data_IF_290093443870
#
_entry.id   IF_290093443870
#
_cell.length_a   1.000
_cell.length_b   1.000
_cell.length_c   1.000
_cell.angle_alpha   90.00
_cell.angle_beta   90.00
_cell.angle_gamma   90.00
#
_symmetry.space_group_name_H-M   'P 1'
#
loop_
_entity.id
_entity.type
_entity.pdbx_description
1 polymer ?
#
# COMPACT_ATOMS: atom_id res chain seq x y z
N UNK A 1 -13.04 -1.65 5.96
CA UNK A 1 -13.56 -2.59 6.36
C UNK A 1 -14.14 -2.90 4.51
N UNK A 2 -13.80 -4.11 4.48
CA UNK A 2 -14.54 -4.76 2.70
C UNK A 2 -16.30 -4.23 3.31
N UNK A 3 -16.87 -4.03 2.21
CA UNK A 3 -18.10 -3.58 2.44
C UNK A 3 -18.95 -4.94 1.98
N UNK A 4 -18.81 -5.51 1.11
CA UNK A 4 -19.37 -6.89 0.73
C UNK A 4 -19.45 -7.77 2.25
N UNK A 5 -18.48 -7.78 3.24
CA UNK A 5 -18.03 -8.08 4.43
C UNK A 5 -18.53 -7.68 5.78
N UNK A 6 -19.16 -6.51 5.58
CA UNK A 6 -20.11 -5.91 6.19
C UNK A 6 -21.15 -6.62 5.94
N UNK A 7 -21.71 -6.61 4.95
CA UNK A 7 -23.04 -7.18 5.22
C UNK A 7 -23.26 -8.67 5.92
N UNK A 8 -24.16 -8.80 6.89
CA UNK A 8 -24.68 -10.37 7.32
C UNK A 8 -25.06 -11.30 6.37
N UNK A 9 -25.53 -10.93 4.88
CA UNK A 9 -26.03 -11.66 4.23
C UNK A 9 -24.77 -12.33 3.53
N UNK A 10 -23.94 -11.95 3.10
CA UNK A 10 -22.40 -12.29 2.67
C UNK A 10 -21.74 -13.00 3.53
N UNK A 11 -21.59 -12.49 5.25
CA UNK A 11 -21.05 -13.47 5.94
C UNK A 11 -21.71 -14.91 5.89
N UNK A 12 -22.72 -15.20 6.15
CA UNK A 12 -23.21 -16.70 6.00
C UNK A 12 -22.46 -17.51 4.67
N UNK A 13 -22.47 -16.75 3.56
CA UNK A 13 -22.51 -17.54 2.46
C UNK A 13 -20.46 -17.32 2.02
N UNK A 14 -19.90 -16.67 2.82
CA UNK A 14 -18.26 -17.34 2.79
C UNK A 14 -17.62 -17.89 3.27
N UNK A 15 -17.90 -19.04 2.74
CA UNK A 15 -17.13 -20.46 3.55
C UNK A 15 -15.80 -20.27 2.92
N UNK A 16 -14.55 -20.81 3.97
CA UNK A 16 -13.60 -21.02 2.79
C UNK A 16 -13.81 -22.23 1.86
N UNK A 17 -13.00 -21.48 0.42
CA UNK A 17 -13.11 -22.62 -0.58
C UNK A 17 -14.36 -21.76 -1.38
N UNK A 18 -15.51 -21.45 -1.16
CA UNK A 18 -15.96 -20.77 -2.14
C UNK A 18 -15.75 -19.91 -2.81
N UNK A 19 -15.50 -20.08 -4.08
CA UNK A 19 -14.57 -19.02 -4.80
C UNK A 19 -16.25 -18.23 -5.72
N UNK A 20 -17.10 -17.84 -5.01
CA UNK A 20 -18.34 -17.46 -5.67
C UNK A 20 -18.74 -15.65 -5.02
N UNK A 21 -17.36 -15.34 -4.94
CA UNK A 21 -16.80 -14.12 -4.65
C UNK A 21 -17.62 -12.74 -5.71
N UNK A 22 -18.20 -11.91 -5.77
CA UNK A 22 -18.16 -11.34 -7.07
C UNK A 22 -17.51 -10.71 -7.33
N UNK A 23 -17.80 -9.81 -8.64
CA UNK A 23 -16.34 -9.67 -9.67
C UNK A 23 -15.48 -8.18 -8.75
N UNK A 24 -16.88 -7.28 -8.58
CA UNK A 24 -16.54 -6.05 -7.52
C UNK A 24 -15.46 -6.42 -6.10
N UNK A 25 -15.33 -7.58 -5.69
CA UNK A 25 -15.16 -7.46 -4.24
C UNK A 25 -13.71 -7.12 -4.53
N UNK A 26 -13.10 -6.58 -5.19
CA UNK A 26 -11.52 -6.18 -5.17
C UNK A 26 -11.62 -4.96 -4.58
N UNK A 27 -12.99 -4.12 -5.23
CA UNK A 27 -12.39 -2.76 -4.58
C UNK A 27 -12.74 -2.38 -3.47
N UNK A 28 -13.25 -3.74 -2.30
CA UNK A 28 -13.33 -3.59 -0.93
C UNK A 28 -11.36 -3.38 -0.50
N UNK A 29 -10.96 -3.58 -1.44
CA UNK A 29 -9.34 -3.50 -1.14
C UNK A 29 -8.65 -2.54 -1.33
N UNK A 30 -9.33 -1.72 -1.86
CA UNK A 30 -8.55 0.20 -2.56
C UNK A 30 -8.57 0.78 -1.04
N UNK A 31 -7.74 1.29 -0.73
CA UNK A 31 -7.62 2.65 -0.13
C UNK A 31 -8.14 3.86 -1.09
N UNK A 32 -9.06 4.67 -0.75
CA UNK A 32 -9.07 6.13 -1.83
C UNK A 32 -9.26 6.95 -0.16
N UNK A 33 -9.85 8.37 -0.47
CA UNK A 33 -10.45 9.71 -0.09
C UNK A 33 -11.80 9.76 -0.81
N UNK A 34 -12.56 9.20 -1.65
CA UNK A 34 -13.75 9.21 -2.38
C UNK A 34 -13.44 9.79 -3.58
N UNK A 35 -12.11 10.35 -3.39
CA UNK A 35 -11.69 11.49 -5.30
C UNK A 35 -11.04 10.34 -5.78
N UNK A 36 -9.72 9.76 -5.27
CA UNK A 36 -8.55 9.06 -5.55
C UNK A 36 -8.27 7.76 -4.84
N UNK A 37 -7.60 6.91 -5.79
CA UNK A 37 -7.07 5.86 -4.79
C UNK A 37 -5.90 6.34 -4.49
N UNK A 38 -5.57 5.98 -3.31
CA UNK A 38 -4.66 6.51 -2.32
C UNK A 38 -3.42 5.65 -1.91
N UNK A 39 -2.73 5.59 -1.21
CA UNK A 39 -1.69 5.23 -0.22
C UNK A 39 -1.58 5.90 0.93
N UNK A 40 -2.32 5.37 1.93
CA UNK A 40 -2.94 6.02 3.47
C UNK A 40 -1.64 6.48 4.38
N UNK A 41 -1.53 7.03 5.20
CA UNK A 41 -0.53 7.23 5.81
C UNK A 41 0.29 6.46 6.66
N UNK A 42 -1.25 6.35 7.38
CA UNK A 42 -0.58 4.68 8.29
C UNK A 42 -0.02 3.35 7.60
N UNK A 43 0.09 3.47 5.80
CA UNK A 43 0.74 2.80 5.16
C UNK A 43 1.91 3.06 4.83
N UNK A 44 2.40 4.86 4.81
CA UNK A 44 3.40 5.67 4.67
C UNK A 44 4.61 5.51 5.56
N UNK A 45 3.71 5.65 7.31
CA UNK A 45 4.15 5.75 8.29
C UNK A 45 4.86 4.40 8.39
N UNK A 46 3.90 3.51 8.33
CA UNK A 46 4.85 1.86 8.59
C UNK A 46 5.84 1.61 7.55
N UNK A 47 5.64 1.90 6.48
CA UNK A 47 7.05 1.61 5.49
C UNK A 47 8.37 2.72 6.07
N UNK A 48 8.27 4.00 6.31
CA UNK A 48 9.17 4.95 7.01
C UNK A 48 9.68 4.15 8.77
N UNK A 49 8.95 3.98 9.11
CA UNK A 49 9.41 3.10 10.15
C UNK A 49 10.55 1.68 10.33
N UNK A 50 9.61 0.90 9.27
CA UNK A 50 10.34 -0.15 8.89
C UNK A 50 11.95 -0.16 8.01
N UNK A 51 11.86 1.30 6.95
CA UNK A 51 13.18 1.70 6.87
C UNK A 51 14.06 2.04 7.44
N UNK A 52 13.38 2.75 8.79
CA UNK A 52 14.14 3.45 9.40
C UNK A 52 14.98 1.96 10.74
N UNK A 53 14.02 1.06 10.43
CA UNK A 53 15.06 0.03 11.48
C UNK A 53 16.20 -0.56 11.05
N UNK A 54 16.26 0.00 9.62
CA UNK A 54 17.39 -0.64 8.68
C UNK A 54 18.46 0.32 8.75
N UNK A 55 18.16 1.75 8.78
CA UNK A 55 19.19 2.75 8.98
C UNK A 55 19.79 2.92 10.57
N UNK A 56 21.35 2.60 10.87
CA UNK A 56 21.76 2.76 11.96
C UNK A 56 21.91 4.09 12.29
N UNK A 57 21.76 4.43 13.83
CA UNK A 57 22.11 6.06 14.24
C UNK A 57 23.88 5.94 14.47
N UNK A 58 24.35 5.30 14.22
CA UNK A 58 26.40 5.45 14.69
C UNK A 58 25.97 5.57 16.06
N UNK A 59 25.05 5.26 16.70
CA UNK A 59 25.33 5.63 18.39
C UNK A 59 25.19 3.93 18.67
N UNK A 60 26.23 3.26 19.56
CA UNK A 60 26.50 2.33 19.99
C UNK A 60 25.89 2.55 21.43
N UNK A 61 24.61 2.01 21.98
CA UNK A 61 24.20 2.19 23.43
C UNK A 61 23.84 0.81 23.84
N UNK A 62 24.59 0.25 24.36
CA UNK A 62 24.54 -1.13 25.55
C UNK A 62 24.58 -2.69 24.15
N UNK A 63 23.86 -3.27 24.44
CA UNK A 63 24.02 -4.68 23.65
C UNK A 63 23.87 -4.34 21.94
N UNK A 64 24.11 -3.42 21.19
CA UNK A 64 23.83 -3.71 20.10
C UNK A 64 23.65 -1.98 19.40
N UNK A 65 23.60 -1.81 17.82
CA UNK A 65 23.28 -0.47 17.19
C UNK A 65 22.00 0.08 17.22
N UNK A 66 22.08 1.31 17.63
CA UNK A 66 20.55 1.86 17.11
C UNK A 66 20.14 2.08 15.88
N UNK A 67 19.17 1.93 15.68
CA UNK A 67 18.38 2.55 14.56
C UNK A 67 17.42 3.31 14.57
N UNK A 68 17.53 4.14 13.82
CA UNK A 68 16.55 5.05 13.30
C UNK A 68 14.80 4.58 13.49
N UNK A 69 14.30 3.44 14.05
CA UNK A 69 12.88 2.78 14.14
C UNK A 69 12.20 3.84 14.65
N UNK A 70 12.62 4.17 16.01
CA UNK A 70 11.90 4.36 17.02
C UNK A 70 11.63 6.11 16.64
N UNK A 71 13.01 6.79 16.22
CA UNK A 71 12.70 8.40 15.50
C UNK A 71 12.31 8.41 14.19
N UNK A 72 11.87 7.51 13.50
CA UNK A 72 11.29 7.61 12.42
C UNK A 72 9.62 7.56 12.81
N UNK A 73 9.37 6.94 13.47
CA UNK A 73 7.78 6.37 14.26
C UNK A 73 7.31 7.82 14.91
N UNK A 74 8.10 8.56 15.59
CA UNK A 74 7.60 9.48 16.25
C UNK A 74 8.19 11.11 15.93
N UNK A 75 9.21 11.13 14.54
CA UNK A 75 9.75 12.01 14.55
C UNK A 75 9.47 12.26 13.10
N UNK A 76 8.57 11.62 12.42
CA UNK A 76 8.37 12.16 10.96
C UNK A 76 6.78 12.39 11.04
N UNK A 77 6.15 12.85 10.19
CA UNK A 77 4.66 13.19 10.13
C UNK A 77 3.89 13.10 8.76
N UNK A 78 2.91 12.21 8.30
CA UNK A 78 2.88 12.21 6.95
C UNK A 78 1.85 13.13 7.14
N UNK A 79 1.74 14.63 6.44
CA UNK A 79 0.49 15.59 6.72
C UNK A 79 -0.69 15.04 5.90
N UNK A 80 -0.76 14.62 4.66
CA UNK A 80 -1.88 13.93 3.84
C UNK A 80 -2.52 12.74 4.60
N UNK A 81 -3.76 12.59 4.82
CA UNK A 81 -4.42 11.47 4.93
C UNK A 81 -3.96 10.43 4.02
N UNK A 82 -3.90 10.44 2.86
CA UNK A 82 -3.12 9.59 2.02
C UNK A 82 -2.28 10.39 0.93
N UNK A 83 -1.37 9.61 -0.28
CA UNK A 83 -0.63 9.61 -1.47
C UNK A 83 -1.64 9.68 -2.36
N UNK A 84 -2.06 10.28 -3.08
CA UNK A 84 -2.97 9.52 -4.34
C UNK A 84 -2.01 8.76 -5.23
N UNK A 85 -2.10 8.10 -6.33
CA UNK A 85 -1.49 7.11 -7.06
C UNK A 85 -1.82 7.35 -8.12
N UNK A 86 -1.10 7.58 -8.65
CA UNK A 86 -0.57 8.27 -10.32
C UNK A 86 -0.24 6.93 -11.11
N UNK A 87 -0.71 6.85 -11.90
CA UNK A 87 -0.80 6.00 -13.36
C UNK A 87 -0.32 7.09 -14.33
N UNK A 88 0.45 5.62 -15.61
CA UNK A 88 0.52 6.99 -16.99
C UNK A 88 -0.57 7.53 -17.90
N UNK A 89 -1.91 7.14 -16.62
CA UNK A 89 -2.80 7.60 -17.41
C UNK A 89 -3.60 8.71 -16.77
N UNK A 90 -2.78 9.05 -15.42
CA UNK A 90 -2.79 10.19 -14.32
C UNK A 90 -3.48 9.50 -13.20
N UNK A 91 -3.82 10.48 -12.29
CA UNK A 91 -4.74 9.86 -11.33
C UNK A 91 -5.82 8.84 -11.05
N UNK A 92 -5.68 7.94 -10.25
CA UNK A 92 -6.70 6.79 -10.09
C UNK A 92 -8.24 7.25 -10.18
N UNK A 93 -9.43 7.75 -10.78
CA UNK A 93 -10.54 8.49 -9.96
C UNK A 93 -11.44 7.44 -9.07
N UNK A 94 -11.59 7.85 -7.82
CA UNK A 94 -12.76 6.76 -7.03
C UNK A 94 -14.49 6.61 -7.83
N UNK A 95 -15.01 7.58 -8.56
CA UNK A 95 -15.65 7.57 -8.89
C UNK A 95 -15.81 6.88 -10.65
N UNK A 96 -14.95 6.75 -11.17
CA UNK A 96 -14.65 5.72 -12.11
C UNK A 96 -14.43 4.25 -11.90
N UNK A 97 -14.15 3.89 -10.55
CA UNK A 97 -14.09 2.53 -10.23
C UNK A 97 -15.45 1.66 -9.39
N UNK A 98 -16.29 3.63 -8.51
CA UNK A 98 -17.52 2.83 -7.91
C UNK A 98 -18.41 2.36 -8.72
N UNK A 99 -18.84 3.04 -9.93
CA UNK A 99 -19.75 2.55 -10.89
C UNK A 99 -19.47 0.87 -11.18
N UNK A 100 -18.72 0.30 -10.86
CA UNK A 100 -18.41 -1.21 -10.80
C UNK A 100 -18.81 -1.65 -10.05
N UNK A 101 -19.57 -1.19 -8.61
CA UNK A 101 -19.91 -1.80 -7.51
C UNK A 101 -20.88 -2.86 -7.62
N UNK A 102 -22.12 -2.75 -8.46
CA UNK A 102 -22.55 -4.00 -8.91
C UNK A 102 -22.64 -4.66 -10.12
N UNK A 103 -21.43 -4.32 -10.92
CA UNK A 103 -20.83 -4.95 -12.09
C UNK A 103 -20.84 -6.50 -11.94
N UNK A 104 -21.44 -7.49 -12.55
CA UNK A 104 -20.90 -8.90 -12.13
C UNK A 104 -20.26 -9.49 -14.03
N UNK A 105 -19.94 -8.68 -14.10
CA UNK A 105 -18.84 -8.91 -15.30
C UNK A 105 -17.44 -8.39 -15.09
N UNK A 106 -16.84 -9.79 -14.71
CA UNK A 106 -15.49 -9.74 -14.53
C UNK A 106 -14.20 -8.57 -15.50
N UNK A 107 -14.79 -9.58 -17.21
CA UNK A 107 -14.24 -8.30 -18.06
C UNK A 107 -13.76 -7.10 -17.98
N UNK A 108 -15.21 -6.44 -17.93
CA UNK A 108 -15.53 -4.88 -17.74
C UNK A 108 -14.73 -4.68 -16.61
N UNK A 109 -14.40 -4.85 -15.45
CA UNK A 109 -13.69 -4.84 -14.22
C UNK A 109 -12.22 -4.49 -14.78
N UNK A 110 -11.62 -5.40 -15.56
CA UNK A 110 -10.52 -5.51 -16.45
C UNK A 110 -10.10 -4.25 -17.30
N UNK A 111 -11.36 -4.37 -18.23
CA UNK A 111 -11.17 -3.03 -19.14
C UNK A 111 -11.31 -1.51 -18.31
N UNK A 112 -12.00 -1.67 -17.34
CA UNK A 112 -11.78 -0.36 -16.86
C UNK A 112 -10.56 -0.27 -15.97
N UNK A 113 -9.94 -0.77 -15.28
CA UNK A 113 -8.69 -0.93 -14.85
C UNK A 113 -7.59 -0.05 -15.64
N UNK A 114 -7.35 -1.32 -17.14
CA UNK A 114 -6.84 -1.24 -18.19
C UNK A 114 -6.89 0.30 -18.37
N UNK A 115 -8.11 1.10 -18.80
CA UNK A 115 -8.46 2.21 -18.92
C UNK A 115 -7.87 3.34 -17.85
N UNK A 116 -7.38 3.01 -17.17
CA UNK A 116 -6.88 4.02 -15.92
C UNK A 116 -5.53 3.52 -15.79
N UNK A 117 -5.11 2.65 -16.71
CA UNK A 117 -3.13 2.31 -16.19
C UNK A 117 -2.86 1.45 -15.17
N UNK A 118 -3.89 0.52 -15.07
CA UNK A 118 -3.43 -0.67 -14.22
C UNK A 118 -4.30 -2.21 -14.25
N UNK A 119 -3.94 -3.13 -13.97
CA UNK A 119 -4.26 -4.31 -14.32
C UNK A 119 -4.76 -5.02 -12.60
N UNK A 120 -5.39 -5.65 -13.06
CA UNK A 120 -5.98 -6.67 -11.97
C UNK A 120 -5.53 -7.88 -11.88
N UNK A 121 -5.13 -8.49 -10.56
CA UNK A 121 -4.06 -9.74 -10.49
C UNK A 121 -4.99 -10.47 -9.85
N UNK A 122 -4.66 -11.91 -10.27
CA UNK A 122 -5.89 -12.72 -9.77
C UNK A 122 -4.44 -13.71 -9.43
N UNK A 123 -4.36 -13.85 -8.21
CA UNK A 123 -3.85 -14.91 -7.53
C UNK A 123 -4.39 -16.08 -6.42
N UNK A 124 -4.64 -17.15 -6.81
CA UNK A 124 -4.91 -18.23 -5.87
C UNK A 124 -3.88 -17.97 -4.45
N UNK A 125 -4.70 -17.92 -2.81
CA UNK A 125 -4.14 -17.81 -2.03
C UNK A 125 -4.28 -19.06 -1.54
N UNK A 126 -3.47 -19.58 -0.25
CA UNK A 126 -4.01 -20.49 0.56
C UNK A 126 -4.06 -20.25 1.86
N UNK A 127 -5.57 -20.48 2.56
CA UNK A 127 -5.62 -20.12 3.93
C UNK A 127 -5.85 -21.51 4.68
N UNK A 128 -5.21 -21.93 5.07
CA UNK A 128 -5.62 -23.11 5.99
C UNK A 128 -5.29 -23.89 4.98
N UNK A 129 -6.12 -25.20 4.36
CA UNK A 129 -6.39 -26.28 3.95
C UNK A 129 -7.01 -25.79 2.71
N UNK A 130 -7.41 -24.45 2.17
CA UNK A 130 -8.77 -23.81 1.26
C UNK A 130 -7.56 -23.07 0.36
N UNK A 131 -8.13 -23.30 -0.92
CA UNK A 131 -7.57 -22.61 -1.64
C UNK A 131 -8.48 -21.09 -1.79
N UNK A 132 -8.50 -19.90 -2.19
CA UNK A 132 -8.99 -19.10 -2.33
C UNK A 132 -8.38 -18.22 -3.39
N UNK A 133 -9.17 -17.91 -4.27
CA UNK A 133 -9.15 -16.57 -5.42
C UNK A 133 -8.82 -15.33 -4.91
N UNK A 134 -7.91 -14.60 -5.02
CA UNK A 134 -7.57 -13.30 -4.50
C UNK A 134 -7.55 -12.52 -5.70
N UNK A 135 -8.62 -11.28 -5.64
CA UNK A 135 -7.92 -10.12 -6.86
C UNK A 135 -7.69 -9.11 -6.08
N UNK A 136 -6.92 -8.33 -6.76
CA UNK A 136 -5.69 -7.19 -6.47
C UNK A 136 -5.67 -5.96 -7.40
N UNK A 137 -5.47 -4.55 -7.32
CA UNK A 137 -4.97 -4.17 -8.22
C UNK A 137 -4.10 -4.28 -8.12
N UNK A 138 -3.12 -4.16 -9.33
CA UNK A 138 -1.38 -4.35 -9.47
C UNK A 138 -1.41 -3.08 -10.71
N UNK A 139 -0.52 -2.03 -9.72
CA UNK A 139 0.39 -0.88 -10.65
C UNK A 139 1.44 -1.57 -11.19
N UNK A 140 2.06 -1.52 -12.81
CA UNK A 140 2.72 -1.91 -12.87
C UNK A 140 4.40 -0.77 -13.14
N UNK A 141 3.16 0.22 -13.75
CA UNK A 141 4.12 1.93 -13.27
C UNK A 141 3.63 2.49 -12.09
N UNK A 142 3.87 3.01 -11.41
CA UNK A 142 2.96 4.25 -10.46
C UNK A 142 3.92 5.03 -9.79
N UNK A 143 3.10 6.49 -9.23
CA UNK A 143 4.14 7.72 -8.75
C UNK A 143 3.14 7.83 -7.58
N UNK A 144 3.69 8.20 -6.54
CA UNK A 144 2.13 8.97 -5.63
C UNK A 144 3.71 10.23 -4.97
N UNK A 145 2.72 11.27 -4.43
CA UNK A 145 3.64 12.48 -3.92
C UNK A 145 2.47 12.91 -2.70
N UNK A 146 3.35 13.52 -1.71
CA UNK A 146 2.88 14.61 -0.88
C UNK A 146 3.82 14.32 -0.09
N UNK A 147 3.53 15.37 1.62
CA UNK A 147 4.67 16.28 2.54
C UNK A 147 4.38 15.58 3.62
N UNK A 148 5.67 15.37 3.95
CA UNK A 148 6.30 14.73 5.20
C UNK A 148 6.70 16.24 5.89
N UNK A 149 6.49 16.51 7.59
CA UNK A 149 7.20 17.12 7.78
C UNK A 149 8.17 15.84 8.95
N UNK A 150 9.24 16.93 9.56
CA UNK A 150 10.47 16.54 10.40
C UNK A 150 10.45 17.10 11.58
N UNK A 151 10.40 16.46 12.42
CA UNK A 151 10.21 17.02 13.96
C UNK A 151 11.17 16.70 14.53
N UNK A 152 12.19 15.65 14.24
CA UNK A 152 13.38 15.34 14.94
C UNK A 152 14.90 15.71 14.43
N UNK A 153 15.49 16.34 15.16
CA UNK A 153 16.26 16.97 14.17
C UNK A 153 17.52 15.63 14.21
N UNK A 154 17.61 14.99 14.75
CA UNK A 154 18.72 13.61 14.11
C UNK A 154 17.94 13.28 12.22
N UNK A 155 17.32 13.63 12.13
CA UNK A 155 16.77 13.04 10.82
C UNK A 155 16.88 14.26 9.79
N UNK A 156 17.67 14.43 9.40
CA UNK A 156 18.37 15.25 7.95
C UNK A 156 18.02 14.83 6.74
N UNK A 157 17.94 15.74 6.06
CA UNK A 157 17.24 15.38 4.75
C UNK A 157 17.86 14.07 4.14
N UNK A 158 19.72 14.14 4.43
CA UNK A 158 20.33 12.33 4.11
C UNK A 158 20.01 11.51 4.55
N UNK A 159 19.67 11.78 5.96
CA UNK A 159 18.87 10.03 6.82
C UNK A 159 17.36 10.21 6.28
N UNK A 160 16.71 10.53 6.26
CA UNK A 160 15.42 10.85 5.54
C UNK A 160 15.67 10.11 4.00
N UNK A 161 16.73 10.06 2.77
CA UNK A 161 16.57 9.73 1.74
C UNK A 161 17.43 8.21 2.21
N UNK A 162 18.65 8.09 2.99
CA UNK A 162 18.85 6.69 3.21
C UNK A 162 17.67 6.08 3.80
N UNK A 163 16.73 6.23 4.59
CA UNK A 163 15.23 5.55 5.05
C UNK A 163 14.77 5.11 3.88
N UNK A 164 14.19 6.35 3.46
CA UNK A 164 12.89 6.15 1.74
C UNK A 164 13.94 5.82 1.03
N UNK A 165 14.58 5.47 0.85
CA UNK A 165 15.82 4.53 -0.74
C UNK A 165 15.97 3.04 0.20
N UNK A 166 16.13 2.96 1.54
CA UNK A 166 16.52 1.62 2.07
C UNK A 166 14.54 1.10 1.82
N UNK A 167 13.74 1.65 2.12
CA UNK A 167 12.37 1.70 2.53
C UNK A 167 11.86 0.74 0.84
N UNK A 168 12.11 1.66 0.24
CA UNK A 168 11.95 1.36 -1.01
C UNK A 168 12.40 0.18 -1.52
N UNK A 169 13.47 0.01 -1.42
CA UNK A 169 14.29 -1.44 -1.90
C UNK A 169 14.26 -2.49 -1.29
N UNK A 170 14.26 -2.47 0.29
CA UNK A 170 13.79 -3.68 1.46
C UNK A 170 12.47 -3.90 1.69
N UNK A 171 11.64 -2.92 1.93
CA UNK A 171 10.69 -3.17 2.63
C UNK A 171 9.21 -2.83 1.35
N UNK A 172 9.26 -1.96 0.93
CA UNK A 172 7.85 -1.99 -0.51
C UNK A 172 6.86 -1.26 0.63
N UNK A 173 6.02 -1.57 -0.43
CA UNK A 173 4.47 -0.57 -0.33
C UNK A 173 3.64 -1.59 -0.64
N UNK A 174 2.10 -2.14 0.33
CA UNK A 174 1.08 -2.58 -0.53
C UNK A 174 1.15 -4.31 -0.01
N UNK A 175 0.42 -5.01 -0.89
CA UNK A 175 0.44 -6.69 -0.50
C UNK A 175 1.33 -6.92 -1.89
N UNK A 176 2.52 -8.20 -0.46
CA UNK A 176 3.31 -8.80 -1.24
C UNK A 176 4.17 -8.78 -1.03
N UNK A 177 4.55 -7.26 -0.28
CA UNK A 177 5.66 -6.59 -0.34
C UNK A 177 7.06 -7.62 0.01
N UNK A 178 8.17 -6.88 0.20
CA UNK A 178 9.45 -7.68 0.50
C UNK A 178 9.30 -7.92 2.06
N UNK A 179 8.98 -7.16 2.52
CA UNK A 179 9.24 -6.46 4.47
C UNK A 179 7.46 -7.40 4.91
N UNK A 180 6.92 -8.07 3.86
CA UNK A 180 5.24 -8.78 4.61
C UNK A 180 6.01 -9.19 5.72
N UNK A 181 5.52 -9.86 6.18
CA UNK A 181 5.74 -10.89 7.62
C UNK A 181 5.32 -11.55 7.47
N UNK A 182 4.11 -12.26 6.44
CA UNK A 182 3.40 -13.73 6.31
C UNK A 182 3.66 -13.75 4.87
N UNK A 183 3.76 -13.14 4.29
CA UNK A 183 3.71 -13.75 2.60
C UNK A 183 5.38 -12.57 2.02
N UNK A 184 5.87 -12.42 1.77
CA UNK A 184 6.96 -11.63 1.65
C UNK A 184 6.72 -12.06 0.04
N UNK A 185 6.85 -11.19 -1.07
CA UNK A 185 7.10 -10.48 -2.45
C UNK A 185 8.01 -10.20 -3.02
N UNK A 186 7.81 -9.46 -3.81
CA UNK A 186 8.81 -8.75 -5.35
C UNK A 186 7.77 -7.90 -5.44
N UNK A 187 7.05 -7.24 -5.06
CA UNK A 187 5.83 -6.05 -5.03
C UNK A 187 6.32 -4.72 -4.60
N UNK A 188 5.89 -3.61 -4.29
CA UNK A 188 5.65 -2.74 -3.81
C UNK A 188 6.99 -1.88 -3.64
N UNK A 189 8.08 -2.22 -5.01
CA UNK A 189 9.75 -1.62 -5.15
C UNK A 189 9.21 -0.15 -5.09
N UNK A 190 10.46 0.98 -4.72
CA UNK A 190 9.89 2.30 -5.49
C UNK A 190 11.49 2.68 -5.57
N UNK A 191 11.25 4.01 -5.96
CA UNK A 191 12.47 4.61 -5.58
C UNK A 191 12.02 6.32 -5.39
N UNK A 192 12.88 6.74 -4.82
CA UNK A 192 12.09 8.40 -4.20
C UNK A 192 12.95 9.51 -5.09
N UNK A 193 12.03 10.47 -4.86
CA UNK A 193 12.79 11.93 -4.86
C UNK A 193 12.44 12.77 -3.78
N UNK A 194 13.37 13.94 -3.09
CA UNK A 194 13.15 14.33 -2.49
C UNK A 194 13.66 16.11 -3.06
N UNK A 195 12.57 16.72 -2.21
CA UNK A 195 12.58 18.25 -2.15
C UNK A 195 12.43 19.21 -0.90
N UNK A 196 13.16 19.33 -0.79
CA UNK A 196 12.70 20.63 0.72
C UNK A 196 12.18 21.80 0.23
N UNK A 197 10.81 22.08 1.09
CA UNK A 197 10.10 23.07 0.99
C UNK A 197 10.28 24.01 2.21
N UNK A 198 11.38 24.35 2.58
CA UNK A 198 10.86 25.23 3.50
C UNK A 198 11.08 24.64 4.92
#
# INVERSE_FOLDING_TARGET
>A
MDAWQADPENRKVSRAGDDRTPAFRWLGYCYHDRKHLGIPADNLMTMLREGGAKVPTGNRAGKGDQSFKKLSQSGILVNEIQWDIETPKGKVPWSALHKLATEPDFAKHEEAAQALGFSLFVKRARVGQTKHTRVRPRFDSWAASGTVTVLEDMITTDVLTSILEIAGRLCGLGDWRPSSPKSPGGFGRFSVAIEQIG
#
